data_IF_690693628987
#
_entry.id   IF_690693628987
#
_cell.length_a   1.000
_cell.length_b   1.000
_cell.length_c   1.000
_cell.angle_alpha   90.00
_cell.angle_beta   90.00
_cell.angle_gamma   90.00
#
_symmetry.space_group_name_H-M   'P 1'
#
loop_
_entity.id
_entity.type
_entity.pdbx_description
1 polymer ?
#
# COMPACT_ATOMS: atom_id res chain seq x y z
N UNK A 1 -1.56 2.74 17.05
CA UNK A 1 -2.42 3.56 15.49
C UNK A 1 -1.21 3.18 14.87
N UNK A 2 -1.66 2.29 13.28
CA UNK A 2 -0.89 2.07 12.57
C UNK A 2 -0.55 2.78 11.27
N UNK A 3 0.50 3.12 10.87
CA UNK A 3 0.38 3.76 9.17
C UNK A 3 1.26 3.12 8.36
N UNK A 4 0.22 3.10 7.12
CA UNK A 4 0.88 2.55 6.07
C UNK A 4 1.14 3.58 5.02
N UNK A 5 2.46 3.71 4.59
CA UNK A 5 2.55 4.36 3.54
C UNK A 5 2.81 3.66 2.04
N UNK A 6 2.22 3.90 0.90
CA UNK A 6 2.02 3.67 -0.30
C UNK A 6 3.40 4.62 -0.84
N UNK A 7 4.51 4.05 -1.05
CA UNK A 7 5.53 4.37 -1.93
C UNK A 7 6.24 3.60 -3.19
N UNK A 8 6.17 5.06 -4.07
CA UNK A 8 6.94 4.46 -5.34
C UNK A 8 7.31 5.47 -6.07
N UNK A 9 8.42 5.49 -6.80
CA UNK A 9 8.93 6.72 -7.04
C UNK A 9 8.53 6.43 -9.00
N UNK A 10 7.77 5.42 -9.22
CA UNK A 10 6.91 5.59 -10.45
C UNK A 10 6.22 5.51 -10.67
N UNK A 11 5.74 6.74 -11.15
CA UNK A 11 4.31 6.85 -11.86
C UNK A 11 3.33 5.85 -12.42
N UNK A 12 1.97 5.80 -12.15
CA UNK A 12 1.01 4.36 -12.42
C UNK A 12 1.50 3.33 -12.16
N UNK A 13 2.32 3.08 -10.93
CA UNK A 13 2.81 1.58 -10.31
C UNK A 13 1.27 1.46 -9.23
N UNK A 14 0.31 2.50 -9.09
CA UNK A 14 -0.87 1.77 -8.78
C UNK A 14 -0.76 2.10 -6.98
N UNK A 15 -0.21 3.31 -6.90
CA UNK A 15 0.05 3.52 -5.29
C UNK A 15 -1.88 3.76 -4.76
N UNK A 16 -1.87 4.95 -5.69
CA UNK A 16 -3.55 5.58 -5.22
C UNK A 16 -4.90 4.45 -5.16
N UNK A 17 -4.42 3.25 -6.56
CA UNK A 17 -5.62 2.72 -6.11
C UNK A 17 -5.24 1.36 -4.70
N UNK A 18 -3.91 1.26 -4.78
CA UNK A 18 -3.99 -0.05 -3.54
C UNK A 18 -4.44 0.93 -2.63
N UNK A 19 -4.01 2.04 -1.93
CA UNK A 19 -4.24 2.85 -0.89
C UNK A 19 -6.17 2.57 -0.72
N UNK A 20 -6.66 3.13 -1.98
CA UNK A 20 -8.07 3.69 -1.80
C UNK A 20 -8.83 2.12 -1.12
N UNK A 21 -8.34 0.82 -2.01
CA UNK A 21 -8.68 -0.30 -2.07
C UNK A 21 -8.53 -1.31 -0.64
N UNK A 22 -6.99 -0.99 0.42
CA UNK A 22 -6.79 -1.24 1.33
C UNK A 22 -7.61 -0.71 2.63
N UNK A 23 -7.84 0.70 2.60
CA UNK A 23 -7.82 1.31 3.38
C UNK A 23 -9.52 1.23 3.38
N UNK A 24 -10.37 1.32 2.44
CA UNK A 24 -12.18 0.81 2.62
C UNK A 24 -12.25 -1.28 2.79
N UNK A 25 -11.49 -1.80 2.47
CA UNK A 25 -11.52 -2.70 2.71
C UNK A 25 -11.43 -2.75 4.92
N UNK A 26 -10.20 -2.34 5.24
CA UNK A 26 -9.70 -2.01 6.43
C UNK A 26 -10.96 -1.58 7.45
N UNK A 27 -11.52 -0.65 6.98
CA UNK A 27 -12.69 -0.19 7.22
C UNK A 27 -13.98 -1.22 7.06
N UNK A 28 -14.44 -1.17 6.39
CA UNK A 28 -15.32 -2.74 6.37
C UNK A 28 -14.85 -3.71 7.46
N UNK A 29 -13.80 -3.75 8.07
CA UNK A 29 -13.33 -4.94 8.76
C UNK A 29 -13.58 -4.55 10.31
N UNK A 30 -14.00 -2.99 10.50
CA UNK A 30 -14.31 -2.33 11.60
C UNK A 30 -13.73 -1.58 11.92
N UNK A 31 -12.27 -1.15 11.39
CA UNK A 31 -11.16 -0.38 11.76
C UNK A 31 -11.39 1.14 11.17
N UNK A 32 -11.03 2.10 12.38
CA UNK A 32 -11.43 3.36 12.10
C UNK A 32 -10.22 4.01 10.96
N UNK A 33 -10.69 4.16 9.87
CA UNK A 33 -9.41 4.49 9.23
C UNK A 33 -9.62 5.86 8.71
N UNK A 34 -7.71 6.70 8.35
CA UNK A 34 -7.94 7.59 7.88
C UNK A 34 -7.24 7.46 6.51
N UNK A 35 -7.62 8.21 5.34
CA UNK A 35 -6.57 8.05 4.03
C UNK A 35 -5.68 9.62 4.40
N UNK A 36 -4.67 9.77 3.66
CA UNK A 36 -3.77 10.94 3.77
C UNK A 36 -3.21 10.90 2.11
N UNK A 37 -3.97 12.09 1.46
CA UNK A 37 -3.83 12.18 -0.06
C UNK A 37 -2.67 13.08 0.13
N UNK A 38 -1.15 12.49 -0.25
CA UNK A 38 -0.06 13.53 0.18
C UNK A 38 0.72 13.63 -1.62
N UNK A 39 -0.43 13.42 -2.73
CA UNK A 39 -0.27 13.24 -4.21
C UNK A 39 -1.19 14.78 -4.26
N UNK A 40 -0.35 15.56 -4.86
CA UNK A 40 -1.18 16.86 -5.20
C UNK A 40 -1.83 16.86 -6.85
N UNK A 41 -1.88 15.30 -7.32
CA UNK A 41 -2.75 15.00 -8.62
C UNK A 41 -4.06 14.97 -7.82
N UNK A 42 -4.52 14.70 -6.44
CA UNK A 42 -5.64 14.71 -6.04
C UNK A 42 -6.23 13.19 -6.42
N UNK A 43 -5.69 12.23 -6.72
CA UNK A 43 -6.62 10.76 -7.62
C UNK A 43 -7.20 10.27 -6.29
N UNK A 44 -6.87 10.15 -5.02
CA UNK A 44 -7.42 9.77 -3.73
C UNK A 44 -8.91 10.70 -3.60
N UNK A 45 -8.31 11.95 -3.56
CA UNK A 45 -9.69 12.96 -3.58
C UNK A 45 -10.49 12.87 -4.49
N UNK A 46 -10.52 12.39 -5.77
CA UNK A 46 -10.87 12.63 -6.30
C UNK A 46 -12.10 11.02 -6.44
N UNK A 47 -11.50 10.28 -5.88
CA UNK A 47 -12.21 8.94 -5.66
C UNK A 47 -13.19 8.95 -4.97
N UNK A 48 -12.43 9.67 -3.65
CA UNK A 48 -13.36 9.85 -2.25
C UNK A 48 -14.50 10.96 -2.49
N UNK A 49 -14.54 11.93 -2.91
CA UNK A 49 -15.58 12.89 -3.73
C UNK A 49 -16.40 12.17 -4.06
N UNK A 50 -16.58 11.10 -5.01
CA UNK A 50 -17.55 9.91 -5.62
C UNK A 50 -18.31 8.98 -4.41
N UNK A 51 -17.59 9.15 -3.22
CA UNK A 51 -17.75 7.85 -2.53
C UNK A 51 -19.43 8.20 -1.90
N UNK A 52 -20.32 7.17 -1.93
CA UNK A 52 -21.04 7.51 -0.65
C UNK A 52 -21.06 7.04 0.53
N UNK A 53 -21.41 8.23 1.16
CA UNK A 53 -21.09 7.88 2.77
C UNK A 53 -19.52 8.17 3.76
N UNK A 54 -18.82 8.64 2.84
CA UNK A 54 -17.62 9.65 3.12
C UNK A 54 -16.50 8.93 3.57
N UNK A 55 -16.86 7.35 3.90
CA UNK A 55 -15.90 6.34 4.65
C UNK A 55 -14.95 5.70 3.77
N UNK A 56 -13.95 5.04 4.25
CA UNK A 56 -12.91 5.77 5.09
C UNK A 56 -12.51 7.41 5.39
N UNK A 57 -12.21 8.15 6.13
CA UNK A 57 -12.25 9.80 6.39
C UNK A 57 -11.11 10.12 5.08
N UNK A 58 -10.86 11.15 4.63
CA UNK A 58 -10.00 11.56 3.69
C UNK A 58 -9.25 12.88 4.54
N UNK A 59 -8.20 13.42 4.71
CA UNK A 59 -7.35 14.51 4.74
C UNK A 59 -5.97 14.17 3.81
N UNK A 60 -6.05 16.16 3.10
CA UNK A 60 -4.63 15.81 2.27
C UNK A 60 -3.87 16.81 3.18
N UNK A 61 -2.33 16.09 2.53
CA UNK A 61 -1.38 16.65 3.48
C UNK A 61 -1.00 17.99 3.03
N UNK A 62 -1.86 18.54 2.75
CA UNK A 62 -1.40 20.37 2.92
C UNK A 62 -0.32 21.15 4.30
N UNK A 63 -0.57 20.44 5.35
CA UNK A 63 -0.33 21.09 5.97
C UNK A 63 1.33 20.10 6.36
N UNK A 64 1.66 19.25 6.22
CA UNK A 64 2.52 17.96 6.00
C UNK A 64 2.10 16.97 7.12
N UNK A 65 2.90 15.39 6.47
CA UNK A 65 2.21 14.58 6.88
C UNK A 65 2.21 14.37 8.03
N UNK A 66 3.37 14.35 9.21
CA UNK A 66 3.81 14.46 10.34
C UNK A 66 2.54 15.49 11.11
N UNK A 67 1.74 15.95 10.76
CA UNK A 67 0.61 16.71 11.17
C UNK A 67 -0.43 16.10 11.12
N UNK A 68 -0.80 15.67 9.77
CA UNK A 68 -1.89 14.69 9.82
C UNK A 68 -1.99 13.45 10.10
N UNK A 69 -1.01 12.57 10.63
CA UNK A 69 -0.53 11.78 11.26
C UNK A 69 -0.71 11.66 13.17
N UNK A 70 -0.19 12.88 13.36
CA UNK A 70 -0.68 13.04 14.89
C UNK A 70 -1.80 13.81 15.37
N UNK A 71 -2.32 14.04 14.41
CA UNK A 71 -3.97 14.54 14.43
C UNK A 71 -5.02 12.97 14.52
N UNK A 72 -4.04 12.19 13.75
CA UNK A 72 -5.13 10.94 13.53
C UNK A 72 -4.84 10.12 14.67
N UNK A 73 -3.70 10.11 15.38
CA UNK A 73 -3.29 9.47 16.37
C UNK A 73 -4.19 10.15 17.93
N UNK A 74 -4.73 11.60 17.91
CA UNK A 74 -5.57 12.30 18.68
C UNK A 74 -7.34 12.04 18.22
N UNK A 75 -7.38 11.67 17.27
CA UNK A 75 -8.93 11.40 16.98
C UNK A 75 -9.10 10.20 16.71
N UNK A 76 -8.40 9.25 17.27
CA UNK A 76 -7.90 7.88 17.54
C UNK A 76 -8.61 7.13 16.66
N UNK A 77 -7.48 7.36 15.50
CA UNK A 77 -7.67 6.59 13.84
C UNK A 77 -7.18 5.15 14.54
N UNK A 78 -7.52 3.83 13.98
CA UNK A 78 -7.06 2.66 14.15
C UNK A 78 -5.23 2.49 13.64
N UNK A 79 -5.88 3.01 12.02
CA UNK A 79 -4.76 2.59 10.52
C UNK A 79 -5.22 4.33 9.95
N UNK A 80 -4.16 4.61 9.50
CA UNK A 80 -3.68 5.39 8.33
C UNK A 80 -2.92 5.18 7.37
N UNK A 81 -3.45 5.42 6.34
CA UNK A 81 -3.12 4.78 4.35
C UNK A 81 -2.74 6.41 3.88
N UNK A 82 -1.23 6.52 3.72
CA UNK A 82 -0.96 7.64 3.13
C UNK A 82 -0.63 7.44 1.43
N UNK A 83 -1.11 8.02 0.46
CA UNK A 83 -0.68 8.03 -0.85
C UNK A 83 0.20 9.38 -1.06
N UNK A 84 1.40 8.66 -2.28
CA UNK A 84 2.62 9.50 -2.75
C UNK A 84 2.52 9.51 -3.65
N UNK A 85 3.10 11.28 -4.15
CA UNK A 85 3.43 11.74 -5.12
C UNK A 85 4.61 10.97 -5.85
N UNK A 86 4.93 10.69 -6.84
CA UNK A 86 6.12 9.93 -7.39
C UNK A 86 7.05 11.21 -7.70
N UNK A 87 6.99 11.67 -8.10
CA UNK A 87 7.63 13.44 -8.06
C UNK A 87 8.45 13.99 -6.88
N UNK A 88 7.53 14.27 -5.90
CA UNK A 88 7.63 14.85 -4.79
C UNK A 88 8.36 14.06 -3.84
N UNK A 89 9.89 14.12 -3.75
CA UNK A 89 10.54 13.16 -2.90
C UNK A 89 11.03 13.50 -1.68
N UNK A 90 10.87 14.63 -1.56
CA UNK A 90 10.79 15.20 0.15
C UNK A 90 10.09 14.46 0.73
N UNK A 91 8.16 15.08 0.08
CA UNK A 91 6.91 14.32 0.75
C UNK A 91 7.06 12.40 0.78
N UNK A 92 7.69 12.07 -0.17
CA UNK A 92 7.59 10.08 -0.17
C UNK A 92 8.51 10.27 1.14
N UNK A 93 9.57 10.86 1.85
CA UNK A 93 10.25 10.68 2.32
C UNK A 93 9.63 10.93 3.74
N UNK A 94 8.78 11.53 3.89
CA UNK A 94 8.11 11.62 5.15
C UNK A 94 6.86 10.73 5.40
N UNK A 95 6.40 10.45 4.40
CA UNK A 95 5.14 9.45 4.55
C UNK A 95 6.41 8.08 4.64
N UNK A 96 7.44 8.13 4.49
CA UNK A 96 8.08 6.38 4.53
C UNK A 96 8.72 6.36 6.02
N UNK A 97 9.22 7.80 6.41
CA UNK A 97 9.68 7.89 7.94
C UNK A 97 8.65 7.85 9.20
N UNK A 98 7.06 8.29 8.71
CA UNK A 98 5.73 8.25 9.77
C UNK A 98 5.61 7.27 9.98
N UNK A 99 5.81 6.06 8.83
CA UNK A 99 5.30 4.56 8.57
C UNK A 99 5.46 3.64 9.66
N UNK A 100 4.60 3.05 9.96
CA UNK A 100 5.07 1.50 10.62
C UNK A 100 5.08 0.70 9.77
N UNK A 101 4.75 0.83 8.60
CA UNK A 101 5.33 -0.26 7.41
C UNK A 101 4.98 0.47 6.10
N UNK A 102 5.95 0.44 4.87
CA UNK A 102 5.73 0.77 3.88
C UNK A 102 5.86 -0.37 2.94
N UNK A 103 4.79 -0.32 1.76
CA UNK A 103 4.09 -0.98 0.91
C UNK A 103 4.47 -0.17 -0.43
N UNK A 104 5.27 -1.17 -1.31
CA UNK A 104 5.99 -0.25 -2.59
C UNK A 104 5.15 -1.47 -3.82
N UNK A 105 4.19 -0.34 -4.04
CA UNK A 105 3.54 -0.92 -5.24
C UNK A 105 4.59 -1.07 -6.57
N UNK A 106 4.82 -1.99 -7.62
CA UNK A 106 5.73 -2.37 -8.60
C UNK A 106 4.85 -3.01 -9.76
N UNK A 107 5.27 -2.76 -10.78
CA UNK A 107 4.49 -3.65 -11.73
C UNK A 107 5.55 -4.69 -12.52
N UNK A 108 5.23 -5.76 -12.99
CA UNK A 108 5.94 -6.86 -13.48
C UNK A 108 7.30 -5.98 -14.87
N UNK A 109 7.97 -5.14 -14.32
CA UNK A 109 9.00 -4.84 -15.41
C UNK A 109 10.06 -4.54 -15.18
N UNK A 110 11.13 -4.62 -15.98
CA UNK A 110 12.76 -3.80 -15.35
C UNK A 110 12.13 -2.49 -14.49
N UNK A 111 11.94 -1.79 -15.30
CA UNK A 111 12.08 -0.06 -14.92
C UNK A 111 11.27 -0.02 -13.72
N UNK A 112 10.51 -0.85 -13.06
CA UNK A 112 9.90 -1.07 -12.36
C UNK A 112 10.66 -0.81 -11.02
N UNK A 113 11.68 -2.17 -11.25
CA UNK A 113 12.64 -2.68 -10.46
C UNK A 113 13.47 -1.56 -9.91
N UNK A 114 14.09 -0.78 -11.08
CA UNK A 114 15.01 0.48 -10.72
C UNK A 114 13.95 1.35 -9.74
N UNK A 115 13.04 1.42 -9.97
CA UNK A 115 11.79 2.45 -9.18
C UNK A 115 12.15 2.09 -7.53
N UNK A 116 11.72 0.42 -7.17
CA UNK A 116 11.20 0.15 -6.25
C UNK A 116 13.10 0.31 -5.18
N UNK A 117 14.17 -0.08 -6.01
CA UNK A 117 15.48 -0.32 -5.46
C UNK A 117 15.44 1.30 -4.74
N UNK A 118 15.46 2.00 -5.15
CA UNK A 118 15.51 3.62 -4.83
C UNK A 118 14.32 3.95 -3.85
N UNK A 119 13.29 3.63 -3.75
CA UNK A 119 12.30 3.61 -2.43
C UNK A 119 12.56 2.67 -1.31
N UNK A 120 13.33 1.48 -1.73
CA UNK A 120 13.24 0.39 -0.62
C UNK A 120 14.94 1.39 0.37
N UNK A 121 16.22 1.99 -0.42
CA UNK A 121 17.18 2.74 0.16
C UNK A 121 16.43 3.62 1.35
N UNK A 122 15.73 4.30 0.76
CA UNK A 122 14.79 5.56 1.45
C UNK A 122 14.41 4.27 2.81
N UNK A 123 13.52 3.80 2.89
CA UNK A 123 12.77 2.66 3.87
C UNK A 123 13.89 2.08 4.67
N UNK A 124 15.18 1.67 4.27
CA UNK A 124 16.26 1.05 5.18
C UNK A 124 17.09 2.60 5.65
N UNK A 125 17.46 3.62 5.36
CA UNK A 125 17.87 4.93 5.67
C UNK A 125 17.34 5.36 6.83
N UNK A 126 15.71 4.82 7.22
CA UNK A 126 15.08 5.05 8.22
C UNK A 126 14.29 4.35 8.58
N UNK A 127 15.30 3.12 8.06
CA UNK A 127 14.86 1.47 9.40
C UNK A 127 13.50 1.14 9.62
N UNK A 128 12.50 1.72 8.34
CA UNK A 128 11.34 1.23 8.31
C UNK A 128 11.13 0.13 7.31
N UNK A 129 10.30 -1.31 8.00
CA UNK A 129 9.83 -2.05 7.78
C UNK A 129 8.94 -1.94 6.16
N UNK A 130 9.67 -2.80 5.12
CA UNK A 130 8.95 -2.36 3.69
C UNK A 130 8.42 -3.84 3.15
N UNK A 131 7.80 -4.07 2.06
CA UNK A 131 7.63 -4.82 1.66
C UNK A 131 7.17 -4.48 -0.17
N UNK A 132 7.23 -5.27 -1.26
CA UNK A 132 7.00 -4.93 -2.59
C UNK A 132 5.59 -5.97 -2.77
N UNK A 133 4.98 -4.88 -3.42
CA UNK A 133 3.97 -5.48 -3.88
C UNK A 133 3.81 -6.10 -5.50
N UNK A 134 3.63 -7.02 -6.15
CA UNK A 134 3.86 -6.75 -7.61
C UNK A 134 2.22 -6.69 -7.94
N UNK A 135 2.11 -5.43 -8.65
CA UNK A 135 0.48 -5.06 -9.02
C UNK A 135 0.54 -5.29 -10.45
N UNK A 136 -0.69 -4.68 -10.76
CA UNK A 136 -1.26 -4.82 -12.48
C UNK A 136 -0.61 -5.91 -12.78
N UNK A 137 -0.62 -7.49 -12.37
CA UNK A 137 -0.04 -7.93 -12.81
C UNK A 137 -1.13 -8.94 -14.02
N UNK A 138 -0.15 -9.28 -15.12
CA UNK A 138 -1.15 -10.56 -15.49
C UNK A 138 -1.57 -11.71 -15.17
N UNK A 139 -3.41 -11.52 -14.95
CA UNK A 139 -3.80 -12.72 -14.55
C UNK A 139 -3.19 -14.43 -14.57
N UNK A 140 -3.07 -14.82 -13.05
CA UNK A 140 -2.65 -16.37 -13.14
C UNK A 140 -3.42 -17.37 -13.69
N UNK A 141 -2.46 -17.90 -15.07
CA UNK A 141 -3.19 -19.32 -15.38
C UNK A 141 -2.67 -20.16 -14.78
N UNK A 142 -3.82 -21.78 -14.31
CA UNK A 142 -3.19 -22.56 -13.88
C UNK A 142 -2.40 -22.72 -12.26
N UNK A 143 -2.67 -21.65 -11.74
CA UNK A 143 -2.25 -20.59 -10.05
C UNK A 143 -0.37 -20.06 -10.58
N UNK A 144 -0.13 -20.55 -11.85
CA UNK A 144 1.26 -19.94 -11.75
C UNK A 144 1.49 -18.63 -12.51
N UNK A 145 2.49 -17.74 -11.41
CA UNK A 145 2.82 -16.61 -12.61
C UNK A 145 3.38 -16.77 -13.57
N UNK A 146 3.09 -15.68 -14.68
CA UNK A 146 3.59 -14.91 -15.51
C UNK A 146 4.56 -14.85 -15.92
N UNK A 147 5.90 -15.66 -17.06
CA UNK A 147 6.90 -15.46 -17.12
C UNK A 147 7.39 -13.76 -16.60
N UNK A 148 6.74 -12.96 -16.86
CA UNK A 148 7.07 -11.28 -16.40
C UNK A 148 6.81 -10.95 -14.63
N UNK A 149 5.97 -11.77 -14.37
CA UNK A 149 5.92 -11.75 -12.81
C UNK A 149 7.11 -12.39 -12.41
N UNK A 150 7.20 -13.93 -12.44
CA UNK A 150 8.79 -15.06 -12.22
C UNK A 150 9.87 -14.47 -12.06
N UNK A 151 10.15 -13.19 -13.19
CA UNK A 151 11.17 -12.59 -13.54
C UNK A 151 11.41 -11.99 -12.54
N UNK A 152 10.64 -10.93 -12.56
CA UNK A 152 10.26 -9.62 -11.11
C UNK A 152 10.74 -10.09 -9.93
N UNK A 153 10.21 -11.42 -9.40
CA UNK A 153 10.31 -12.03 -8.45
C UNK A 153 11.63 -12.69 -7.87
N UNK A 154 12.31 -13.08 -8.89
CA UNK A 154 13.69 -13.74 -9.30
C UNK A 154 14.50 -12.42 -8.95
N UNK A 155 14.60 -11.39 -9.66
CA UNK A 155 15.23 -10.21 -9.51
C UNK A 155 14.78 -9.42 -8.14
N UNK A 156 13.57 -9.24 -7.65
CA UNK A 156 13.92 -8.77 -6.43
C UNK A 156 14.51 -9.94 -5.29
N UNK A 157 14.34 -11.13 -5.36
CA UNK A 157 14.79 -12.02 -4.81
C UNK A 157 16.07 -12.25 -4.42
N UNK A 158 17.15 -11.74 -5.53
CA UNK A 158 18.66 -11.86 -5.69
C UNK A 158 19.04 -10.33 -5.09
N UNK A 159 18.14 -9.18 -4.81
CA UNK A 159 18.74 -8.68 -4.36
C UNK A 159 17.91 -8.16 -2.47
N UNK A 160 17.98 -9.74 -1.79
CA UNK A 160 17.06 -9.77 -0.98
C UNK A 160 15.68 -8.84 -0.45
N UNK A 161 15.32 -8.42 -1.43
CA UNK A 161 13.89 -7.15 -1.17
C UNK A 161 12.74 -8.69 -0.85
N UNK A 162 12.21 -7.88 0.38
CA UNK A 162 10.73 -8.81 0.38
C UNK A 162 9.89 -8.26 -0.08
N UNK A 163 8.88 -9.82 -0.91
CA UNK A 163 7.75 -9.18 -1.73
C UNK A 163 7.04 -10.44 -1.33
N UNK A 164 5.55 -9.40 -1.06
CA UNK A 164 4.36 -10.34 -1.22
C UNK A 164 4.49 -11.44 -2.00
N UNK A 165 3.64 -12.93 -1.55
CA UNK A 165 3.97 -14.26 -1.68
C UNK A 165 2.76 -14.23 -2.91
N UNK A 166 1.74 -12.95 -2.67
CA UNK A 166 0.53 -12.92 -3.60
C UNK A 166 1.08 -11.70 -4.90
N UNK A 167 0.05 -11.32 -5.85
CA UNK A 167 -0.50 -10.67 -6.58
C UNK A 167 -1.57 -9.99 -6.43
N UNK A 168 -1.73 -8.45 -7.09
CA UNK A 168 -2.88 -7.80 -7.89
C UNK A 168 -2.62 -7.66 -9.19
N UNK A 169 -3.79 -8.79 -9.59
CA UNK A 169 -3.82 -8.49 -11.14
C UNK A 169 -4.30 -7.31 -11.97
N UNK A 170 -4.27 -6.95 -13.01
CA UNK A 170 -4.89 -6.35 -13.84
C UNK A 170 -5.90 -6.52 -14.41
N UNK A 171 -7.19 -6.24 -13.62
CA UNK A 171 -8.40 -6.45 -13.84
C UNK A 171 -9.31 -5.15 -14.16
N UNK A 172 -10.03 -5.11 -14.86
CA UNK A 172 -11.19 -3.93 -15.32
C UNK A 172 -12.06 -3.51 -14.00
N UNK A 173 -12.28 -4.97 -12.97
CA UNK A 173 -13.31 -4.33 -12.18
C UNK A 173 -12.39 -3.51 -10.76
N UNK A 174 -10.68 -3.13 -11.09
CA UNK A 174 -10.12 -2.88 -9.86
C UNK A 174 -10.97 -0.75 -10.45
N UNK A 175 -10.30 -0.73 -11.49
CA UNK A 175 -10.90 0.33 -11.99
C UNK A 175 -12.38 1.28 -12.48
N UNK A 176 -13.10 -0.07 -12.56
CA UNK A 176 -15.16 0.18 -12.39
C UNK A 176 -14.93 0.62 -11.35
N UNK A 177 -14.30 -0.04 -10.34
CA UNK A 177 -15.00 0.16 -8.27
C UNK A 177 -14.97 1.53 -8.47
N UNK A 178 -13.53 1.68 -8.38
CA UNK A 178 -12.61 3.61 -8.66
C UNK A 178 -13.76 4.38 -9.48
N UNK A 179 -13.82 4.03 -10.01
CA UNK A 179 -14.75 5.22 -11.28
C UNK A 179 -16.06 5.56 -10.80
N UNK A 180 -16.82 4.23 -9.80
CA UNK A 180 -18.14 4.47 -9.29
C UNK A 180 -17.36 5.04 -7.71
N UNK A 181 -16.50 5.11 -7.34
CA UNK A 181 -16.47 5.79 -5.94
C UNK A 181 -16.67 4.09 -4.73
N UNK A 182 -16.47 3.23 -5.07
CA UNK A 182 -16.03 1.92 -4.60
C UNK A 182 -14.53 1.43 -4.41
N UNK A 183 -14.61 0.37 -3.85
CA UNK A 183 -13.36 -0.09 -3.53
C UNK A 183 -13.96 -2.08 -3.86
N UNK A 184 -13.04 -2.60 -4.42
CA UNK A 184 -12.98 -4.02 -4.54
C UNK A 184 -13.48 -4.24 -3.32
N UNK A 185 -13.45 -4.06 -2.39
CA UNK A 185 -14.16 -5.19 -1.39
C UNK A 185 -15.97 -4.73 -0.96
N UNK A 186 -16.28 -3.88 -1.87
CA UNK A 186 -17.71 -3.53 -2.55
C UNK A 186 -18.20 -4.62 -3.71
N UNK A 187 -17.67 -5.51 -4.16
CA UNK A 187 -17.53 -6.24 -5.18
C UNK A 187 -18.35 -7.00 -4.85
N UNK A 188 -18.85 -8.29 -5.39
CA UNK A 188 -19.27 -9.52 -5.07
C UNK A 188 -18.52 -10.32 -4.32
N UNK A 189 -19.00 -11.11 -3.01
CA UNK A 189 -17.84 -11.53 -2.73
C UNK A 189 -16.78 -13.16 -3.29
N UNK A 190 -17.12 -13.54 -4.83
CA UNK A 190 -16.79 -14.45 -5.02
C UNK A 190 -15.77 -13.29 -6.18
N UNK A 191 -15.69 -12.43 -6.29
CA UNK A 191 -14.61 -11.21 -7.00
C UNK A 191 -13.58 -11.44 -7.13
N UNK A 192 -12.54 -12.25 -7.92
CA UNK A 192 -11.46 -11.62 -7.70
C UNK A 192 -10.25 -11.08 -7.29
N UNK A 193 -11.05 -9.78 -7.92
CA UNK A 193 -10.31 -8.27 -7.57
C UNK A 193 -10.80 -8.47 -6.16
N UNK A 194 -11.72 -8.52 -5.36
CA UNK A 194 -11.99 -8.89 -3.95
C UNK A 194 -10.67 -9.61 -3.77
N UNK A 195 -10.84 -10.59 -3.33
CA UNK A 195 -9.97 -11.46 -2.79
C UNK A 195 -8.72 -11.56 -2.72
N UNK A 196 -8.26 -10.50 -3.81
CA UNK A 196 -6.52 -10.44 -4.07
C UNK A 196 -6.31 -9.07 -2.87
N UNK A 197 -7.44 -8.49 -2.91
CA UNK A 197 -7.42 -7.31 -1.68
C UNK A 197 -7.37 -7.90 -0.54
N UNK A 198 -8.16 -8.93 -0.21
CA UNK A 198 -8.67 -9.26 1.00
C UNK A 198 -7.10 -10.60 1.20
N UNK A 199 -6.52 -10.97 0.25
CA UNK A 199 -5.23 -11.80 0.85
C UNK A 199 -3.83 -10.58 1.25
N UNK A 200 -3.95 -9.48 0.43
CA UNK A 200 -2.98 -8.58 0.31
C UNK A 200 -3.24 -7.89 2.13
N UNK A 201 -4.25 -7.76 2.42
CA UNK A 201 -5.09 -6.83 3.62
C UNK A 201 -4.65 -7.67 4.40
N UNK A 202 -4.77 -9.12 4.80
CA UNK A 202 -4.79 -10.12 6.20
C UNK A 202 -2.88 -10.53 5.94
N UNK A 203 -1.95 -10.21 4.88
CA UNK A 203 -0.65 -10.26 5.08
C UNK A 203 -0.17 -8.82 5.79
N UNK A 204 -0.37 -7.70 5.26
CA UNK A 204 -0.09 -6.49 6.01
C UNK A 204 -0.61 -6.59 7.17
N UNK A 205 -2.07 -6.96 7.92
CA UNK A 205 -2.13 -6.77 9.21
C UNK A 205 -1.42 -7.66 9.68
N UNK A 206 -0.90 -8.78 9.60
CA UNK A 206 0.00 -9.86 10.29
C UNK A 206 1.20 -9.52 10.23
N UNK A 207 1.65 -8.80 9.41
CA UNK A 207 3.15 -7.90 9.30
C UNK A 207 2.88 -6.64 10.52
N UNK A 208 2.37 -6.06 10.31
CA UNK A 208 2.02 -5.06 11.30
C UNK A 208 2.10 -5.46 12.80
N UNK A 209 1.12 -6.63 13.09
CA UNK A 209 1.18 -6.93 14.35
C UNK A 209 2.44 -7.67 14.82
N UNK A 210 3.59 -8.37 13.91
CA UNK A 210 4.05 -9.17 14.39
C UNK A 210 5.67 -7.70 14.61
N UNK A 211 5.87 -6.60 13.40
CA UNK A 211 6.53 -5.24 14.33
C UNK A 211 5.68 -4.55 15.34
N UNK A 212 4.40 -4.71 15.63
CA UNK A 212 4.22 -4.54 16.90
C UNK A 212 4.59 -4.89 17.98
N UNK A 213 4.78 -6.02 18.02
CA UNK A 213 4.92 -7.50 19.10
C UNK A 213 6.57 -7.01 19.08
N UNK A 214 7.67 -7.25 18.14
CA UNK A 214 8.94 -6.98 18.36
C UNK A 214 9.19 -5.48 18.49
N UNK A 215 8.26 -4.15 18.75
CA UNK A 215 8.52 -3.35 19.30
C UNK A 215 8.55 -3.58 21.31
N UNK A 216 7.76 -4.15 21.09
CA UNK A 216 7.01 -4.27 23.07
C UNK A 216 8.09 -5.26 23.24
N UNK A 217 8.82 -5.89 23.40
CA UNK A 217 9.48 -7.03 23.33
C UNK A 217 10.74 -6.13 23.43
N UNK A 218 11.23 -4.99 22.70
CA UNK A 218 12.19 -4.93 22.88
C UNK A 218 13.45 -5.74 21.88
N UNK A 219 13.46 -6.48 21.43
CA UNK A 219 14.23 -7.23 20.44
C UNK A 219 14.48 -6.72 18.65
N UNK A 220 15.35 -6.52 18.53
CA UNK A 220 15.99 -5.94 17.16
C UNK A 220 15.23 -6.94 16.07
N UNK A 221 14.81 -6.83 15.30
CA UNK A 221 14.01 -7.21 13.82
C UNK A 221 15.10 -7.55 13.43
N UNK A 222 15.88 -8.94 13.39
CA UNK A 222 16.70 -9.97 12.30
C UNK A 222 15.52 -10.62 11.52
N UNK A 223 15.41 -10.44 10.29
CA UNK A 223 15.32 -11.30 9.36
C UNK A 223 13.93 -12.12 10.02
N UNK A 224 12.84 -11.76 9.61
CA UNK A 224 11.63 -12.64 9.22
C UNK A 224 10.92 -12.07 8.21
N UNK A 225 11.19 -11.95 6.98
CA UNK A 225 10.47 -11.43 5.60
C UNK A 225 10.59 -13.24 4.92
N UNK A 226 9.69 -14.13 5.30
CA UNK A 226 9.03 -15.54 4.00
C UNK A 226 8.26 -15.57 3.57
#
# INVERSE_FOLDING_TARGET
MNVIALASRKGGAGKSTLTAHLAAFAQRQGHRCLLVDADPQGSLALWHSRRAGGEPMLETATRGIDRAVAQAMVDGYAWVFIDTSPTMWVVVQEAIRAATMVLIPARPGFFDLAAVRETVTVALKYAKPYAVVINAAPVKRDEKDSPAVALSRGELDRLAIPVWSGQISSRAAYLTSLAAGMSACELASDSPARNEVARLWSAVERSVAAINSAHATGSPMHDQAA
#
